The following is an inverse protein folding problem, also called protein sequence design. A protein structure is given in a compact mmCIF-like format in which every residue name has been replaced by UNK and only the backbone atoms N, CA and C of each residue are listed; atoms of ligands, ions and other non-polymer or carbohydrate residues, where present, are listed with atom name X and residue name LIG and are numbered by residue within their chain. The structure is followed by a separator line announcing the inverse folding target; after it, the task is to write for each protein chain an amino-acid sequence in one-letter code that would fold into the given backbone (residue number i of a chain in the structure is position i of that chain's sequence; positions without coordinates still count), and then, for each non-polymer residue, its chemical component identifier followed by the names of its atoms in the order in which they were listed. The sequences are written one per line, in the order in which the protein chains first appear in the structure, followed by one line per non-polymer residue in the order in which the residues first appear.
data_IF_920348787339
#
_entry.id   IF_920348787339
#
_cell.length_a   1.000
_cell.length_b   1.000
_cell.length_c   1.000
_cell.angle_alpha   90.00
_cell.angle_beta   90.00
_cell.angle_gamma   90.00
#
_symmetry.space_group_name_H-M   'P 1'
#
loop_
_entity.id
_entity.type
_entity.pdbx_description
1 polymer ?
#
# COMPACT_ATOMS: atom_id res chain seq x y z
N UNK A 1 22.89 -5.65 49.04
CA UNK A 1 22.38 -4.40 48.32
C UNK A 1 21.61 -5.60 47.56
N UNK A 2 20.04 -5.54 47.75
CA UNK A 2 19.51 -6.94 46.95
C UNK A 2 18.53 -6.18 45.90
N UNK A 3 18.88 -6.73 44.52
CA UNK A 3 18.53 -5.95 43.46
C UNK A 3 16.94 -6.28 43.68
N UNK A 4 15.86 -5.43 43.07
CA UNK A 4 14.74 -5.82 42.69
C UNK A 4 13.80 -6.98 42.19
N UNK A 5 15.22 -7.43 41.16
CA UNK A 5 14.59 -8.67 40.19
C UNK A 5 14.92 -10.36 41.22
N UNK A 6 15.31 -9.85 42.42
CA UNK A 6 15.81 -11.20 43.11
C UNK A 6 14.83 -11.33 44.40
N UNK A 7 13.60 -10.34 44.28
CA UNK A 7 12.73 -10.05 45.30
C UNK A 7 11.34 -10.38 44.29
N UNK A 8 11.26 -10.99 42.93
CA UNK A 8 9.97 -11.38 42.02
C UNK A 8 9.46 -9.82 41.56
N UNK A 9 10.08 -9.07 41.78
CA UNK A 9 9.02 -7.94 41.48
C UNK A 9 9.45 -7.22 40.20
N UNK A 10 8.38 -8.02 38.83
CA UNK A 10 8.42 -7.85 37.63
C UNK A 10 7.13 -6.24 37.98
N UNK A 11 7.65 -5.18 37.54
CA UNK A 11 6.74 -4.37 36.92
C UNK A 11 7.02 -4.25 35.31
N UNK A 12 6.10 -4.54 34.43
CA UNK A 12 6.11 -4.38 33.12
C UNK A 12 6.20 -2.78 32.83
N UNK A 13 7.26 -2.38 31.90
CA UNK A 13 6.93 -0.83 31.74
C UNK A 13 5.35 -0.60 31.25
N UNK A 14 4.36 0.29 31.45
CA UNK A 14 2.94 0.44 31.17
C UNK A 14 3.53 1.22 29.46
N UNK A 15 4.73 2.05 29.27
CA UNK A 15 4.73 2.72 27.97
C UNK A 15 4.87 0.99 26.51
N UNK A 16 5.02 -0.26 27.48
CA UNK A 16 4.82 -1.07 26.15
C UNK A 16 4.05 -2.23 26.58
N UNK A 17 2.93 -1.94 27.35
CA UNK A 17 2.04 -2.88 27.55
C UNK A 17 1.22 -2.60 26.21
N UNK A 18 0.91 -3.06 25.29
CA UNK A 18 0.37 -3.84 24.03
C UNK A 18 -1.16 -4.26 24.09
N UNK A 19 -1.82 -3.16 25.04
CA UNK A 19 -3.39 -3.62 25.52
C UNK A 19 -4.07 -2.94 23.90
N UNK A 20 -4.00 -3.94 23.05
CA UNK A 20 -4.88 -3.34 21.68
C UNK A 20 -6.17 -3.75 22.08
N UNK A 21 -7.08 -2.64 22.86
CA UNK A 21 -8.73 -2.93 22.52
C UNK A 21 -8.69 -2.76 21.19
N UNK A 22 -8.98 -4.75 20.84
CA UNK A 22 -9.29 -4.62 19.71
C UNK A 22 -10.87 -4.44 19.22
N UNK A 23 -11.16 -3.53 18.81
CA UNK A 23 -12.13 -3.02 18.02
C UNK A 23 -13.04 -4.17 17.72
N UNK A 24 -13.94 -5.08 18.20
CA UNK A 24 -14.48 -6.58 17.84
C UNK A 24 -15.19 -6.71 16.06
N UNK A 25 -14.76 -5.31 15.56
CA UNK A 25 -15.72 -5.52 14.57
C UNK A 25 -15.50 -4.63 12.90
N UNK A 26 -14.02 -5.14 12.69
CA UNK A 26 -13.19 -4.71 11.64
C UNK A 26 -12.41 -5.73 11.56
N UNK A 27 -12.78 -7.00 9.86
CA UNK A 27 -12.40 -7.74 9.85
C UNK A 27 -10.76 -7.30 9.33
N UNK A 28 -10.04 -7.61 10.29
CA UNK A 28 -8.01 -7.05 10.07
C UNK A 28 -7.56 -7.02 8.26
N UNK A 29 -7.86 -8.38 7.71
CA UNK A 29 -7.38 -8.21 6.37
C UNK A 29 -8.92 -8.94 5.75
N UNK A 30 -9.71 -8.71 4.64
CA UNK A 30 -10.82 -8.87 3.75
C UNK A 30 -10.07 -9.86 2.57
N UNK A 31 -9.89 -10.98 2.50
CA UNK A 31 -9.19 -11.92 1.69
C UNK A 31 -10.50 -12.03 0.85
N UNK A 32 -11.75 -11.74 0.92
CA UNK A 32 -13.25 -12.06 -0.02
C UNK A 32 -13.61 -10.89 -0.12
N UNK A 33 -13.28 -10.51 -1.77
CA UNK A 33 -13.88 -8.96 -2.39
C UNK A 33 -15.32 -9.12 -2.12
N UNK A 34 -16.32 -10.20 -1.99
CA UNK A 34 -17.02 -10.31 -1.93
C UNK A 34 -18.11 -9.13 -0.13
N UNK A 35 -17.54 -9.81 0.82
CA UNK A 35 -17.70 -9.07 2.19
C UNK A 35 -16.91 -8.16 1.92
N UNK A 36 -15.85 -7.37 1.23
CA UNK A 36 -15.66 -6.42 0.98
C UNK A 36 -16.76 -5.34 0.61
N UNK A 37 -17.29 -5.82 -1.17
CA UNK A 37 -18.81 -5.02 -1.55
C UNK A 37 -19.63 -4.93 -0.52
N UNK A 38 -20.33 -5.86 0.24
CA UNK A 38 -20.89 -5.81 1.23
C UNK A 38 -20.97 -4.70 2.22
N UNK A 39 -19.64 -4.12 2.53
CA UNK A 39 -19.07 -3.38 3.34
C UNK A 39 -19.58 -1.80 2.84
N UNK A 40 -20.23 -0.88 3.46
CA UNK A 40 -20.57 0.58 2.70
C UNK A 40 -19.02 1.36 2.37
N UNK A 41 -18.18 1.01 3.60
CA UNK A 41 -17.09 1.85 3.64
C UNK A 41 -15.53 0.95 3.09
N UNK A 42 -15.96 -0.20 2.88
CA UNK A 42 -14.84 -0.91 1.81
C UNK A 42 -15.19 -0.31 0.70
N UNK A 43 -16.63 -0.38 -0.07
CA UNK A 43 -17.08 -0.25 -1.21
C UNK A 43 -16.34 1.25 -1.89
N UNK A 44 -16.63 2.50 -0.70
CA UNK A 44 -16.23 3.86 -1.12
C UNK A 44 -14.82 3.82 -1.33
N UNK A 45 -13.94 3.04 -0.55
CA UNK A 45 -12.51 3.07 -0.72
C UNK A 45 -12.09 2.82 -2.10
N UNK A 46 -12.85 1.57 -2.06
CA UNK A 46 -12.66 1.10 -4.15
C UNK A 46 -13.07 1.71 -4.64
N UNK A 47 -14.39 2.69 -4.66
CA UNK A 47 -14.82 3.70 -5.70
C UNK A 47 -13.92 4.75 -5.87
N UNK A 48 -12.99 5.43 -4.99
CA UNK A 48 -12.27 5.95 -4.63
C UNK A 48 -10.69 5.85 -5.31
N UNK A 49 -10.64 4.62 -5.02
CA UNK A 49 -9.40 4.03 -6.46
C UNK A 49 -9.71 3.93 -7.84
N UNK A 50 -10.78 3.09 -8.17
CA UNK A 50 -11.06 3.10 -9.70
C UNK A 50 -11.18 4.98 -9.76
N UNK A 51 -11.66 5.68 -9.64
CA UNK A 51 -11.83 6.92 -9.76
C UNK A 51 -10.79 7.88 -10.24
N UNK A 52 -9.57 7.91 -8.90
CA UNK A 52 -8.30 7.72 -9.08
C UNK A 52 -7.36 7.22 -10.35
N UNK A 53 -7.48 6.37 -10.69
CA UNK A 53 -7.16 5.50 -11.95
C UNK A 53 -7.48 6.21 -13.42
N UNK A 54 -8.99 6.42 -12.83
CA UNK A 54 -9.69 6.93 -14.54
C UNK A 54 -8.82 8.15 -14.55
N UNK A 55 -8.96 9.40 -13.66
CA UNK A 55 -8.23 10.60 -13.34
C UNK A 55 -7.37 10.65 -13.94
N UNK A 56 -5.93 9.66 -13.44
CA UNK A 56 -4.80 10.16 -13.87
C UNK A 56 -4.49 9.06 -15.57
N UNK A 57 -5.32 8.90 -16.17
CA UNK A 57 -5.16 8.29 -17.07
C UNK A 57 -4.21 7.33 -17.10
N UNK A 58 -3.96 6.27 -15.91
CA UNK A 58 -3.09 5.08 -16.15
C UNK A 58 -2.95 3.93 -16.89
N UNK A 59 -4.31 3.62 -17.43
CA UNK A 59 -4.69 2.62 -18.69
C UNK A 59 -6.15 2.70 -19.28
N UNK A 60 -5.85 1.79 -19.96
CA UNK A 60 -7.32 2.11 -21.31
C UNK A 60 -7.47 0.45 -21.59
N UNK A 61 -8.70 0.41 -21.38
CA UNK A 61 -9.96 -0.96 -21.67
C UNK A 61 -9.26 -1.15 -22.90
N UNK A 62 -9.29 -2.38 -23.14
CA UNK A 62 -8.59 -2.82 -24.65
C UNK A 62 -9.46 -4.69 -24.94
N UNK A 63 -9.90 -4.87 -26.16
CA UNK A 63 -10.42 -5.94 -26.13
C UNK A 63 -9.33 -7.26 -26.20
N UNK A 64 -9.60 -8.05 -25.74
CA UNK A 64 -8.42 -9.21 -25.17
C UNK A 64 -8.41 -10.05 -26.68
N UNK A 65 -6.65 -10.19 -26.83
CA UNK A 65 -6.24 -11.27 -28.29
C UNK A 65 -5.50 -12.34 -28.01
N UNK A 66 -5.72 -13.97 -28.44
CA UNK A 66 -4.87 -14.61 -28.11
C UNK A 66 -3.50 -14.26 -27.94
N UNK A 67 -2.92 -13.31 -28.17
CA UNK A 67 -1.60 -13.55 -28.25
C UNK A 67 -1.03 -12.70 -27.18
N UNK A 68 -2.08 -11.38 -26.10
CA UNK A 68 -1.72 -10.67 -25.19
C UNK A 68 -1.68 -11.85 -23.95
N UNK A 69 -0.03 -11.40 -23.50
CA UNK A 69 0.22 -11.68 -21.72
C UNK A 69 -0.58 -11.26 -21.05
N UNK A 70 -2.06 -11.74 -20.54
CA UNK A 70 -2.57 -11.26 -19.90
C UNK A 70 -2.25 -11.58 -17.92
N UNK A 71 -1.89 -10.48 -17.25
CA UNK A 71 -1.65 -10.81 -15.79
C UNK A 71 -2.96 -10.70 -14.89
N UNK A 72 -3.06 -11.55 -13.96
CA UNK A 72 -4.21 -11.29 -13.06
C UNK A 72 -4.40 -10.03 -12.01
N UNK A 73 -5.28 -9.60 -11.85
CA UNK A 73 -5.75 -8.92 -10.97
C UNK A 73 -6.25 -8.97 -9.74
N UNK A 74 -5.27 -8.50 -8.25
CA UNK A 74 -6.45 -8.41 -7.22
C UNK A 74 -5.94 -6.97 -6.55
N UNK A 75 -7.54 -7.26 -5.38
CA UNK A 75 -7.91 -6.17 -4.55
C UNK A 75 -6.96 -6.28 -3.21
N UNK A 76 -6.13 -5.79 -2.46
CA UNK A 76 -5.46 -5.48 -1.48
C UNK A 76 -6.34 -5.02 -0.29
N UNK A 77 -6.62 -5.45 0.52
CA UNK A 77 -7.36 -4.86 1.76
C UNK A 77 -6.46 -4.41 3.11
N UNK A 78 -6.36 -3.02 3.65
CA UNK A 78 -5.82 -3.03 5.02
C UNK A 78 -6.77 -1.83 5.95
N UNK A 79 -6.95 -2.51 6.95
CA UNK A 79 -7.35 -1.48 7.99
C UNK A 79 -6.42 -0.80 7.98
N UNK A 80 -6.44 0.56 8.65
CA UNK A 80 -5.37 1.00 9.51
C UNK A 80 -5.85 1.50 11.12
N UNK A 81 -5.50 1.17 12.13
CA UNK A 81 -5.44 1.58 13.19
C UNK A 81 -5.26 2.56 13.45
N UNK A 82 -5.79 3.80 14.56
CA UNK A 82 -5.09 4.17 15.54
C UNK A 82 -4.16 3.95 16.22
N UNK A 83 -3.05 4.78 17.55
CA UNK A 83 -2.37 4.32 18.31
C UNK A 83 -3.51 3.65 19.59
N UNK A 84 -4.37 4.07 19.58
CA UNK A 84 -5.73 2.99 20.63
C UNK A 84 -6.36 2.36 20.29
N UNK A 85 -6.13 1.90 18.71
CA UNK A 85 -6.36 0.78 18.30
C UNK A 85 -8.18 0.86 17.55
N UNK A 86 -8.60 2.25 17.82
CA UNK A 86 -9.42 2.34 16.87
C UNK A 86 -9.27 2.61 15.61
N UNK A 87 -10.07 2.79 14.57
CA UNK A 87 -10.54 2.66 13.27
C UNK A 87 -9.65 3.99 12.77
N UNK A 88 -8.73 4.11 12.20
CA UNK A 88 -7.76 4.93 11.05
C UNK A 88 -9.24 5.53 10.15
N UNK A 89 -8.72 4.39 9.02
CA UNK A 89 -9.22 4.51 7.82
C UNK A 89 -9.31 2.90 7.04
N UNK A 90 -9.57 3.08 6.06
CA UNK A 90 -9.45 2.07 5.18
C UNK A 90 -9.07 2.00 4.13
N UNK A 91 -8.58 1.17 3.34
CA UNK A 91 -7.31 1.14 2.44
C UNK A 91 -7.91 -0.20 1.71
N UNK A 92 -8.45 0.42 -0.02
CA UNK A 92 -8.05 -0.75 -0.60
C UNK A 92 -7.45 -0.10 -2.10
N UNK A 93 -6.52 -1.19 -2.31
CA UNK A 93 -5.85 -0.84 -3.87
C UNK A 93 -6.00 -1.96 -4.67
N UNK A 94 -5.79 -1.80 -5.76
CA UNK A 94 -6.24 -2.48 -6.89
C UNK A 94 -4.57 -3.13 -7.46
N UNK A 95 -4.12 -4.04 -7.75
CA UNK A 95 -2.60 -5.15 -7.80
C UNK A 95 -2.49 -5.47 -8.64
N UNK A 96 -2.01 -5.71 -9.84
CA UNK A 96 -1.11 -6.97 -11.03
C UNK A 96 -1.09 -7.26 -9.94
N UNK A 97 -1.09 -9.07 -10.25
CA UNK A 97 -0.80 -10.53 -10.02
C UNK A 97 0.69 -10.65 -10.79
N UNK A 98 1.93 -9.49 -10.58
CA UNK A 98 3.11 -9.72 -11.26
C UNK A 98 4.25 -11.04 -10.48
N UNK A 99 3.63 -11.60 -9.87
CA UNK A 99 4.44 -13.03 -9.50
C UNK A 99 4.25 -13.80 -10.83
N UNK A 100 3.17 -13.80 -11.71
CA UNK A 100 3.67 -14.50 -12.80
C UNK A 100 4.30 -13.90 -14.36
N UNK A 101 5.27 -12.85 -13.72
CA UNK A 101 5.54 -12.42 -14.64
C UNK A 101 7.18 -12.83 -14.41
N UNK A 102 7.96 -13.33 -16.39
CA UNK A 102 8.72 -13.84 -16.37
C UNK A 102 9.86 -12.65 -16.75
N UNK A 103 10.92 -12.78 -15.93
CA UNK A 103 12.69 -11.58 -16.04
C UNK A 103 13.07 -11.71 -17.58
N UNK A 104 12.79 -11.14 -18.36
CA UNK A 104 13.55 -10.87 -19.55
C UNK A 104 12.39 -11.50 -21.12
N UNK A 105 11.13 -11.34 -20.33
CA UNK A 105 9.56 -11.65 -20.90
C UNK A 105 9.08 -10.11 -20.95
N UNK A 106 8.36 -10.66 -20.07
CA UNK A 106 7.24 -9.24 -19.27
C UNK A 106 8.04 -7.94 -18.54
N UNK A 107 9.26 -7.98 -18.58
CA UNK A 107 9.90 -6.93 -17.39
C UNK A 107 11.65 -7.50 -17.59
N UNK A 108 12.25 -6.24 -18.25
CA UNK A 108 13.74 -6.64 -18.67
C UNK A 108 14.50 -5.16 -17.22
N UNK A 109 13.79 -4.27 -16.76
CA UNK A 109 14.13 -3.58 -15.98
C UNK A 109 13.07 -4.05 -14.40
N UNK A 110 13.93 -4.23 -13.08
CA UNK A 110 12.98 -3.84 -11.59
C UNK A 110 13.26 -2.81 -10.66
N UNK A 111 14.04 -2.42 -11.71
CA UNK A 111 14.17 -0.84 -10.73
C UNK A 111 13.10 0.19 -10.37
N UNK A 112 12.84 0.51 -9.09
CA UNK A 112 12.31 0.97 -8.80
C UNK A 112 12.77 2.25 -8.63
N UNK A 113 12.14 3.70 -9.10
CA UNK A 113 13.27 4.92 -8.81
C UNK A 113 13.24 5.23 -7.31
N UNK A 114 13.38 4.37 -6.16
CA UNK A 114 13.86 5.21 -5.23
C UNK A 114 14.79 5.03 -4.61
N UNK A 115 15.27 6.69 -4.09
CA UNK A 115 16.20 6.95 -3.82
C UNK A 115 16.73 6.45 -2.68
N UNK A 116 18.23 6.12 -2.63
CA UNK A 116 18.54 4.74 -1.44
C UNK A 116 18.37 5.82 -0.59
N UNK A 117 18.50 5.63 0.91
CA UNK A 117 18.37 5.74 2.31
C UNK A 117 19.81 6.85 2.65
N UNK A 118 21.10 6.28 2.24
CA UNK A 118 22.83 7.08 2.37
C UNK A 118 22.18 8.29 1.60
N UNK A 119 21.46 8.35 0.26
CA UNK A 119 21.62 10.01 -0.22
C UNK A 119 20.82 10.45 0.62
N UNK A 120 19.50 10.10 1.13
CA UNK A 120 18.49 11.14 2.02
C UNK A 120 19.56 11.68 2.78
N UNK A 121 20.09 10.96 3.66
CA UNK A 121 21.00 11.27 5.03
C UNK A 121 22.00 12.13 4.50
N UNK A 122 22.96 12.07 3.01
CA UNK A 122 24.14 12.51 2.91
C UNK A 122 23.33 14.27 2.47
N UNK A 123 22.13 14.11 2.02
CA UNK A 123 21.51 15.90 1.42
C UNK A 123 20.56 16.57 2.49
N UNK A 124 20.06 15.64 3.81
CA UNK A 124 20.11 16.14 4.62
C UNK A 124 21.33 16.47 6.01
N UNK A 125 22.53 16.27 5.97
CA UNK A 125 23.07 16.57 6.53
C UNK A 125 24.18 17.96 5.78
N UNK A 126 24.20 17.55 4.56
CA UNK A 126 24.78 18.97 3.87
C UNK A 126 23.22 20.06 4.42
N UNK A 127 22.40 19.75 4.04
CA UNK A 127 21.62 21.06 4.46
C UNK A 127 21.70 21.76 5.61
N UNK A 128 21.95 20.45 6.77
CA UNK A 128 22.37 21.10 8.29
C UNK A 128 23.29 21.54 8.31
N UNK A 129 24.64 20.96 7.96
CA UNK A 129 25.89 21.82 7.80
C UNK A 129 25.82 23.40 6.86
N UNK A 130 25.13 23.48 6.22
CA UNK A 130 25.09 25.02 5.29
C UNK A 130 23.69 25.22 5.61
N UNK A 131 22.93 25.19 7.10
CA UNK A 131 21.87 25.59 7.76
C UNK A 131 20.75 26.50 6.72
N UNK A 132 20.53 24.77 5.45
CA UNK A 132 19.42 24.97 5.13
C UNK A 132 17.90 24.80 5.37
N UNK A 133 16.96 25.74 5.15
CA UNK A 133 15.35 25.08 5.97
C UNK A 133 15.07 23.67 4.65
N UNK A 134 14.75 22.70 5.43
CA UNK A 134 13.87 21.55 4.61
C UNK A 134 12.38 21.71 4.46
N UNK A 135 12.10 21.34 3.72
CA UNK A 135 10.29 21.00 3.59
C UNK A 135 10.06 19.75 3.37
N UNK A 136 9.45 19.09 3.85
CA UNK A 136 9.18 18.05 3.08
C UNK A 136 7.57 17.82 2.48
N UNK A 137 7.60 17.36 1.84
CA UNK A 137 6.37 17.09 0.56
C UNK A 137 5.79 15.71 0.45
N UNK A 138 4.52 15.22 0.55
CA UNK A 138 4.23 13.87 0.39
C UNK A 138 3.27 14.01 -0.78
N UNK A 139 3.38 13.35 -1.92
CA UNK A 139 2.99 13.49 -2.89
C UNK A 139 1.70 12.29 -3.49
N UNK A 140 0.23 12.31 -3.14
CA UNK A 140 -0.35 11.43 -3.34
C UNK A 140 -0.38 10.61 -4.63
N UNK A 141 -0.49 9.38 -4.81
CA UNK A 141 -0.27 8.55 -5.78
C UNK A 141 1.00 8.75 -6.61
N UNK A 142 2.30 9.16 -6.11
CA UNK A 142 3.62 9.45 -6.96
C UNK A 142 3.70 8.56 -7.51
N UNK A 143 3.51 6.88 -7.73
CA UNK A 143 3.79 5.75 -8.52
C UNK A 143 3.00 6.32 -9.68
N UNK A 144 2.33 6.54 -9.77
CA UNK A 144 1.16 6.61 -11.19
C UNK A 144 1.34 8.11 -11.91
N UNK A 145 3.09 8.75 -12.07
CA UNK A 145 3.35 9.49 -12.53
C UNK A 145 4.71 8.64 -13.17
N UNK A 146 5.26 7.53 -13.19
CA UNK A 146 6.27 7.04 -13.91
C UNK A 146 5.94 6.52 -14.85
N UNK A 147 6.41 6.50 -15.98
CA UNK A 147 6.12 6.60 -17.86
C UNK A 147 6.68 4.72 -17.41
N UNK A 148 6.19 4.13 -17.80
CA UNK A 148 6.51 2.65 -18.44
C UNK A 148 6.51 2.35 -19.67
N UNK A 149 7.58 1.89 -20.76
CA UNK A 149 7.84 1.92 -22.02
C UNK A 149 7.24 0.38 -22.75
N UNK A 150 7.24 -0.66 -21.55
CA UNK A 150 6.35 -1.86 -21.29
C UNK A 150 4.95 -1.53 -22.04
N UNK A 151 3.95 -2.38 -22.79
CA UNK A 151 2.46 -2.65 -23.06
C UNK A 151 2.27 -3.93 -22.12
N UNK A 152 1.41 -3.50 -20.72
CA UNK A 152 1.02 -4.41 -19.82
C UNK A 152 -0.17 -4.82 -19.90
N UNK A 153 -0.62 -5.64 -19.93
CA UNK A 153 -1.72 -5.61 -19.81
C UNK A 153 -2.26 -6.56 -18.34
N UNK A 154 -3.53 -5.90 -18.18
CA UNK A 154 -4.19 -6.59 -16.60
C UNK A 154 -5.72 -7.09 -16.92
N UNK A 155 -5.49 -8.60 -16.21
CA UNK A 155 -7.34 -8.59 -16.21
C UNK A 155 -8.15 -7.42 -15.50
N UNK A 156 -9.22 -7.09 -16.16
CA UNK A 156 -9.93 -6.37 -15.57
C UNK A 156 -10.69 -6.52 -14.29
N UNK A 157 -10.59 -6.41 -13.13
CA UNK A 157 -11.22 -6.57 -11.57
C UNK A 157 -12.15 -6.62 -11.51
N UNK A 158 -12.70 -8.09 -10.77
CA UNK A 158 -14.29 -7.69 -10.33
C UNK A 158 -15.06 -6.51 -9.79
N UNK A 159 -15.41 -6.51 -10.29
CA UNK A 159 -16.69 -4.84 -10.12
C UNK A 159 -16.80 -4.18 -11.31
N UNK A 160 -15.58 -4.34 -12.13
CA UNK A 160 -15.35 -3.34 -13.36
C UNK A 160 -15.97 -4.39 -14.49
N UNK A 161 -17.20 -4.84 -14.58
CA UNK A 161 -17.47 -5.12 -15.56
C UNK A 161 -18.48 -4.57 -16.19
N UNK A 162 -18.11 -3.76 -17.51
CA UNK A 162 -18.95 -3.12 -18.12
C UNK A 162 -19.85 -3.62 -18.81
N UNK A 163 -21.27 -3.10 -18.53
CA UNK A 163 -22.22 -3.02 -19.26
C UNK A 163 -22.41 -3.33 -20.99
#
# INVERSE_FOLDING_TARGET
MVTRSKLGVVKPNPKYALTTITSANIPRELHNIKIALAHPGWKAVMDEELVALHKNETWKLVPRTPSMHVIGSKWVFKSKLKPNGSLDRLKAHLVAKGYHQIDGVDYTKTFSPVLKPGTIRMIITIALVQKWSIRQLDVKNALLHGLISEDLYMQQPPRMVDS
#
